data_IF_313053390901
#
_entry.id   IF_313053390901
#
_cell.length_a   1.000
_cell.length_b   1.000
_cell.length_c   1.000
_cell.angle_alpha   90.00
_cell.angle_beta   90.00
_cell.angle_gamma   90.00
#
_symmetry.space_group_name_H-M   'P 1'
#
loop_
_entity.id
_entity.type
_entity.pdbx_description
1 polymer ?
#
# COMPACT_ATOMS: atom_id res chain seq x y z
N UNK A 1 -0.33 -28.28 1.31
CA UNK A 1 1.04 -27.68 1.94
C UNK A 1 0.88 -26.09 2.20
N UNK A 2 0.88 -25.86 3.17
CA UNK A 2 1.10 -24.28 3.71
C UNK A 2 2.06 -23.72 3.30
N UNK A 3 1.71 -22.50 2.86
CA UNK A 3 2.40 -21.48 2.65
C UNK A 3 2.32 -20.33 3.91
N UNK A 4 3.08 -19.36 4.29
CA UNK A 4 2.93 -18.40 5.46
C UNK A 4 3.46 -16.68 4.50
N UNK A 5 2.12 -16.53 4.72
CA UNK A 5 2.26 -14.59 3.98
C UNK A 5 2.31 -13.95 5.29
N UNK A 6 3.74 -13.20 4.76
CA UNK A 6 4.06 -12.50 6.13
C UNK A 6 3.34 -10.59 5.62
N UNK A 7 2.55 -10.24 6.58
CA UNK A 7 1.67 -8.95 6.17
C UNK A 7 1.61 -8.10 7.14
N UNK A 8 0.84 -7.29 7.06
CA UNK A 8 0.60 -5.85 8.78
C UNK A 8 -0.79 -5.37 7.99
N UNK A 9 -1.57 -5.16 9.20
CA UNK A 9 -3.19 -4.46 8.45
C UNK A 9 -3.03 -3.23 8.68
N UNK A 10 -2.02 -2.87 8.31
CA UNK A 10 -1.79 -1.24 8.08
C UNK A 10 -0.62 -0.96 6.45
N UNK A 11 -0.77 -2.12 6.06
CA UNK A 11 0.11 -1.97 4.38
C UNK A 11 -1.32 -2.67 3.47
N UNK A 12 -1.25 -1.22 2.41
CA UNK A 12 -1.83 -1.47 1.37
C UNK A 12 -1.68 -2.36 0.11
N UNK A 13 -0.11 -2.67 0.69
CA UNK A 13 0.02 -4.01 -0.61
C UNK A 13 0.01 -5.69 -0.03
N UNK A 14 -0.22 -5.61 1.60
CA UNK A 14 -0.52 -6.52 2.37
C UNK A 14 -1.59 -6.53 2.29
N UNK A 15 -3.11 -5.80 2.24
CA UNK A 15 -4.03 -6.26 1.89
C UNK A 15 -4.59 -6.83 0.55
N UNK A 16 -4.02 -5.92 -0.51
CA UNK A 16 -3.79 -6.90 -1.59
C UNK A 16 -3.43 -8.14 -1.78
N UNK A 17 -2.50 -8.37 -1.21
CA UNK A 17 -2.60 -9.63 -1.12
C UNK A 17 -3.11 -10.83 -0.40
N UNK A 18 -3.69 -10.60 0.48
CA UNK A 18 -4.99 -10.97 1.50
C UNK A 18 -6.12 -11.17 1.09
N UNK A 19 -6.74 -9.63 0.22
CA UNK A 19 -7.95 -9.65 -0.84
C UNK A 19 -7.41 -10.88 -1.85
N UNK A 20 -6.32 -11.22 -2.74
CA UNK A 20 -6.12 -12.22 -3.21
C UNK A 20 -6.37 -13.58 -2.81
N UNK A 21 -5.57 -13.76 -1.62
CA UNK A 21 -6.04 -15.23 -0.57
C UNK A 21 -7.66 -15.11 -0.22
N UNK A 22 -8.33 -14.31 0.01
CA UNK A 22 -9.96 -14.91 0.19
C UNK A 22 -10.74 -15.27 -0.95
N UNK A 23 -10.38 -13.98 -1.79
CA UNK A 23 -10.93 -14.39 -3.55
C UNK A 23 -10.73 -15.63 -3.88
N UNK A 24 -9.54 -15.73 -3.93
CA UNK A 24 -9.41 -17.32 -4.72
C UNK A 24 -9.34 -18.36 -3.26
N UNK A 25 -9.64 -18.14 -2.36
CA UNK A 25 -10.11 -19.21 -1.55
C UNK A 25 -9.02 -19.93 -0.72
N UNK A 26 -7.92 -19.19 -0.90
CA UNK A 26 -6.87 -19.88 -0.50
C UNK A 26 -6.81 -20.38 0.70
N UNK A 27 -7.20 -21.54 1.34
CA UNK A 27 -7.31 -22.19 2.44
C UNK A 27 -5.84 -22.91 3.11
N UNK A 28 -5.05 -22.52 2.44
CA UNK A 28 -3.64 -23.51 2.92
C UNK A 28 -2.85 -22.16 3.07
N UNK A 29 -3.03 -20.96 2.61
CA UNK A 29 -2.49 -19.22 3.35
C UNK A 29 -2.63 -18.82 4.76
N UNK A 30 -1.42 -18.75 5.50
CA UNK A 30 -1.60 -18.32 7.11
C UNK A 30 -0.89 -17.38 6.92
N UNK A 31 -1.29 -16.17 7.55
CA UNK A 31 -1.29 -15.04 7.57
C UNK A 31 0.45 -15.07 9.07
N UNK A 32 1.08 -14.66 8.93
CA UNK A 32 2.49 -13.54 9.60
C UNK A 32 2.21 -12.28 9.93
N UNK A 33 2.27 -11.54 11.51
CA UNK A 33 2.21 -10.00 11.54
C UNK A 33 3.47 -9.66 11.64
N UNK A 34 3.98 -8.26 10.79
CA UNK A 34 5.27 -7.57 10.64
C UNK A 34 4.77 -6.71 11.08
N UNK A 35 5.06 -5.41 12.48
CA UNK A 35 4.27 -4.53 12.68
C UNK A 35 5.34 -3.61 12.03
N UNK A 36 5.22 -2.57 10.80
CA UNK A 36 5.76 -1.83 10.23
C UNK A 36 5.82 -0.17 10.92
N UNK A 37 4.80 -0.13 12.00
CA UNK A 37 4.53 0.87 12.83
C UNK A 37 5.68 0.72 13.61
N UNK A 38 5.77 -0.52 14.29
CA UNK A 38 7.49 -0.62 15.42
C UNK A 38 8.66 -1.04 14.42
N UNK A 39 8.80 -0.78 12.89
CA UNK A 39 9.62 -1.39 12.26
C UNK A 39 10.39 -2.19 12.40
N UNK A 40 9.45 -3.90 12.67
CA UNK A 40 9.72 -5.12 13.05
C UNK A 40 10.15 -5.55 11.75
N UNK A 41 9.99 -5.52 10.80
CA UNK A 41 10.43 -5.57 9.26
C UNK A 41 12.13 -5.92 9.31
N UNK A 42 12.87 -4.71 9.82
CA UNK A 42 13.84 -4.68 10.34
C UNK A 42 14.60 -5.57 10.81
N UNK A 43 14.25 -6.25 12.01
CA UNK A 43 14.71 -7.39 12.04
C UNK A 43 15.36 -7.98 10.75
N UNK A 44 16.76 -8.54 11.59
CA UNK A 44 18.11 -9.30 10.61
C UNK A 44 17.40 -10.73 10.35
N UNK A 45 16.55 -11.32 10.94
CA UNK A 45 15.71 -12.76 10.39
C UNK A 45 14.40 -12.16 9.22
N UNK A 46 14.23 -11.34 9.07
CA UNK A 46 13.08 -10.96 8.77
C UNK A 46 13.54 -10.62 7.20
N UNK A 47 14.80 -9.39 7.23
CA UNK A 47 15.75 -9.18 5.99
C UNK A 47 16.86 -10.49 5.38
N UNK A 48 16.73 -11.26 6.38
CA UNK A 48 17.65 -12.83 5.99
C UNK A 48 16.44 -13.05 4.81
N UNK A 49 14.94 -13.10 5.19
CA UNK A 49 14.32 -13.79 4.70
C UNK A 49 13.97 -12.98 3.40
N UNK A 50 13.68 -11.23 3.47
CA UNK A 50 13.49 -10.66 2.49
C UNK A 50 14.36 -9.64 2.42
N UNK A 51 15.60 -9.46 1.71
CA UNK A 51 16.91 -8.17 1.55
C UNK A 51 15.79 -7.13 1.45
N UNK A 52 15.21 -6.53 0.35
CA UNK A 52 14.06 -5.55 0.68
C UNK A 52 13.36 -5.02 2.44
N UNK A 53 13.68 -5.60 2.93
CA UNK A 53 12.65 -5.44 4.15
C UNK A 53 11.05 -5.68 3.47
N UNK A 54 10.28 -5.65 2.86
CA UNK A 54 9.50 -5.55 2.53
C UNK A 54 8.08 -6.12 2.76
N UNK A 55 7.14 -5.90 2.91
CA UNK A 55 5.70 -6.89 2.79
C UNK A 55 4.83 -6.28 1.92
N UNK A 56 3.67 -7.28 1.41
CA UNK A 56 3.94 -8.55 1.79
C UNK A 56 5.22 -9.65 1.29
N UNK A 57 5.57 -10.75 2.42
CA UNK A 57 6.32 -11.58 1.43
C UNK A 57 5.67 -13.20 1.77
N UNK A 58 5.97 -13.70 0.38
CA UNK A 58 5.24 -15.29 0.81
C UNK A 58 6.40 -16.37 0.46
N UNK A 59 6.27 -17.18 1.65
CA UNK A 59 7.10 -18.53 1.99
C UNK A 59 6.16 -19.30 1.77
N UNK A 60 6.94 -20.20 0.63
CA UNK A 60 5.86 -21.44 -0.05
C UNK A 60 6.60 -22.27 -0.62
N UNK A 61 6.55 -23.64 -0.46
CA UNK A 61 7.53 -24.79 -1.13
C UNK A 61 8.79 -24.18 -0.89
N UNK A 62 9.37 -23.84 -0.12
CA UNK A 62 10.99 -23.43 0.11
C UNK A 62 11.30 -22.14 -0.76
N UNK A 63 10.31 -21.65 -1.50
CA UNK A 63 10.80 -20.43 -2.34
C UNK A 63 10.04 -19.65 -1.17
N UNK A 64 10.85 -18.36 -1.17
CA UNK A 64 10.61 -16.98 -0.99
C UNK A 64 10.06 -15.63 -1.92
N UNK A 65 8.78 -15.51 -2.10
CA UNK A 65 8.13 -14.57 -3.26
C UNK A 65 8.41 -12.74 -2.25
N UNK A 66 8.55 -12.03 -2.96
CA UNK A 66 8.95 -10.55 -2.29
C UNK A 66 8.18 -9.69 -2.50
N UNK A 67 7.61 -9.35 -3.76
CA UNK A 67 6.68 -8.82 -4.47
C UNK A 67 5.32 -8.69 -4.38
N UNK A 68 4.49 -8.02 -4.11
CA UNK A 68 3.18 -8.55 -4.17
C UNK A 68 2.36 -9.16 -5.80
N UNK A 69 3.03 -8.22 -6.47
CA UNK A 69 2.51 -8.62 -8.16
C UNK A 69 3.31 -10.41 -8.30
N UNK A 70 4.49 -10.86 -7.96
CA UNK A 70 4.41 -12.12 -8.00
C UNK A 70 3.84 -13.01 -7.31
N UNK A 71 3.08 -12.50 -5.93
CA UNK A 71 2.68 -13.01 -4.93
C UNK A 71 1.58 -13.51 -5.63
N UNK A 72 0.27 -12.60 -6.09
CA UNK A 72 -0.85 -12.62 -6.25
C UNK A 72 -0.67 -13.46 -7.76
N UNK A 73 0.25 -13.06 -8.77
CA UNK A 73 0.37 -13.91 -9.85
C UNK A 73 0.19 -15.77 -9.47
N UNK A 74 1.29 -15.71 -8.71
CA UNK A 74 1.41 -17.07 -8.15
C UNK A 74 0.26 -17.76 -7.62
N UNK A 75 -0.81 -17.00 -6.55
CA UNK A 75 -2.02 -17.35 -5.87
C UNK A 75 -2.62 -17.56 -6.92
N UNK A 76 -3.49 -16.86 -8.03
CA UNK A 76 -4.16 -17.29 -9.16
C UNK A 76 -3.71 -18.40 -9.89
N UNK A 77 -2.12 -18.65 -10.12
CA UNK A 77 -1.79 -19.71 -11.07
C UNK A 77 -1.67 -20.70 -10.62
N UNK A 78 -2.18 -20.97 -8.61
CA UNK A 78 -2.77 -22.49 -8.08
C UNK A 78 -3.80 -22.62 -8.38
N UNK A 79 -4.81 -21.80 -8.75
CA UNK A 79 -6.28 -21.70 -8.46
C UNK A 79 -6.46 -22.15 -9.51
N UNK A 80 -5.99 -21.89 -11.08
CA UNK A 80 -6.13 -22.26 -12.49
C UNK A 80 -6.68 -21.01 -13.38
N UNK A 81 -7.83 -21.59 -13.98
CA UNK A 81 -8.15 -19.95 -15.34
C UNK A 81 -9.28 -18.78 -14.42
N UNK A 82 -8.47 -17.53 -14.25
CA UNK A 82 -9.02 -16.56 -13.98
C UNK A 82 -9.08 -15.60 -15.33
N UNK A 83 -9.54 -14.23 -15.26
CA UNK A 83 -10.28 -13.60 -16.72
C UNK A 83 -9.14 -13.30 -16.98
N UNK A 84 -8.63 -12.88 -18.25
CA UNK A 84 -7.48 -11.75 -18.97
C UNK A 84 -6.91 -11.25 -17.86
N UNK A 85 -5.62 -10.98 -17.42
CA UNK A 85 -4.72 -10.27 -16.53
C UNK A 85 -4.66 -9.02 -17.53
N UNK A 86 -5.16 -7.76 -17.32
CA UNK A 86 -4.65 -6.60 -17.58
C UNK A 86 -3.50 -6.15 -17.04
N UNK A 87 -2.21 -6.56 -17.25
CA UNK A 87 -1.12 -6.53 -16.62
C UNK A 87 -0.82 -4.53 -16.46
N UNK A 88 -1.46 -3.88 -16.89
CA UNK A 88 -1.03 -2.15 -17.55
C UNK A 88 -1.75 -2.01 -16.34
N UNK A 89 -2.64 -2.36 -15.20
CA UNK A 89 -3.32 -1.54 -14.23
C UNK A 89 -2.70 -1.74 -12.80
N UNK A 90 -2.24 -2.79 -13.20
CA UNK A 90 -0.76 -3.05 -12.00
C UNK A 90 0.06 -2.72 -11.98
N UNK A 91 0.76 -2.41 -13.25
CA UNK A 91 1.98 -1.42 -13.57
C UNK A 91 1.32 -0.13 -13.23
N UNK A 92 0.52 0.22 -13.46
CA UNK A 92 0.16 1.45 -13.19
C UNK A 92 -0.05 2.32 -11.69
N UNK A 93 -0.36 1.46 -11.15
CA UNK A 93 -0.66 1.77 -9.74
C UNK A 93 0.35 1.69 -8.69
N UNK A 94 1.56 0.60 -9.39
CA UNK A 94 2.97 0.63 -8.48
C UNK A 94 3.76 1.58 -9.41
N UNK A 95 3.37 2.25 -10.09
CA UNK A 95 4.11 3.97 -10.37
C UNK A 95 4.69 5.01 -9.48
N UNK A 96 5.67 5.41 -9.33
CA UNK A 96 6.18 6.01 -8.00
C UNK A 96 5.35 7.53 -7.94
N UNK A 97 4.73 7.57 -9.60
CA UNK A 97 4.19 9.11 -9.11
C UNK A 97 2.74 8.46 -9.19
N UNK A 98 1.65 7.02 -8.38
CA UNK A 98 0.63 7.12 -8.16
C UNK A 98 1.09 5.73 -6.25
N UNK A 99 2.09 6.12 -5.63
CA UNK A 99 2.63 5.29 -5.24
C UNK A 99 1.71 5.74 -3.70
N UNK A 100 0.75 4.26 -3.45
CA UNK A 100 -0.41 4.86 -2.24
C UNK A 100 0.58 4.80 -0.91
N UNK A 101 1.84 4.40 -0.59
CA UNK A 101 2.38 5.14 0.49
C UNK A 101 3.05 6.00 0.92
N UNK A 102 3.47 6.60 -0.13
CA UNK A 102 3.47 8.65 -0.50
C UNK A 102 2.50 9.10 0.58
N UNK A 103 1.16 8.84 -0.15
CA UNK A 103 0.20 9.26 0.01
C UNK A 103 0.10 9.42 1.86
N UNK A 104 0.53 8.57 2.22
CA UNK A 104 0.23 8.16 4.09
C UNK A 104 1.70 9.45 4.48
N UNK A 105 2.44 9.51 3.95
CA UNK A 105 3.89 10.32 4.59
C UNK A 105 3.60 11.81 3.90
N UNK A 106 2.79 12.41 2.48
CA UNK A 106 3.46 13.53 1.82
C UNK A 106 2.61 14.53 2.66
N UNK A 107 3.34 15.27 2.48
CA UNK A 107 2.53 16.87 2.91
C UNK A 107 2.59 17.89 1.99
N UNK A 108 1.54 18.54 1.72
CA UNK A 108 0.99 19.99 0.61
C UNK A 108 1.84 21.11 1.00
N UNK A 109 2.25 21.38 2.12
CA UNK A 109 2.21 22.47 3.05
C UNK A 109 2.91 22.51 4.67
N UNK A 110 3.03 23.28 5.27
CA UNK A 110 3.30 23.39 6.61
C UNK A 110 2.79 23.12 7.73
N UNK A 111 1.74 23.53 7.61
CA UNK A 111 0.23 23.26 8.47
C UNK A 111 -0.06 21.14 8.36
N UNK A 112 0.37 20.80 7.01
CA UNK A 112 0.00 19.49 7.10
C UNK A 112 1.35 18.41 8.06
N UNK A 113 2.45 19.25 7.35
CA UNK A 113 3.06 18.43 8.13
C UNK A 113 3.35 18.90 9.29
N UNK A 114 2.91 19.65 10.07
CA UNK A 114 3.02 19.55 11.56
C UNK A 114 2.11 19.00 11.95
N UNK A 115 0.49 18.74 11.51
CA UNK A 115 -0.06 17.59 11.82
C UNK A 115 0.14 16.16 11.66
N UNK A 116 0.93 16.04 10.53
CA UNK A 116 1.09 14.85 10.35
C UNK A 116 2.47 14.37 11.46
N UNK A 117 3.54 15.24 11.66
CA UNK A 117 4.61 14.74 12.62
C UNK A 117 3.83 14.44 14.22
N UNK A 118 2.84 15.20 14.75
CA UNK A 118 2.07 15.10 15.69
C UNK A 118 1.50 13.67 15.55
N UNK A 119 1.07 13.37 14.36
CA UNK A 119 0.28 12.06 14.19
C UNK A 119 0.87 11.12 14.14
N UNK A 120 0.16 9.73 13.58
CA UNK A 120 0.39 8.12 13.30
C UNK A 120 2.07 8.34 12.00
N UNK A 121 1.78 9.25 10.79
CA UNK A 121 2.73 8.91 10.06
C UNK A 121 4.54 9.42 10.98
N UNK A 122 4.51 10.34 11.90
CA UNK A 122 5.31 11.40 12.75
C UNK A 122 5.90 10.06 13.19
N UNK A 123 5.00 9.47 14.46
CA UNK A 123 5.46 8.19 14.88
C UNK A 123 6.04 6.72 14.00
N UNK A 124 5.19 6.80 12.69
CA UNK A 124 5.47 5.64 12.43
C UNK A 124 7.25 6.33 11.44
N UNK A 125 7.72 6.91 11.23
CA UNK A 125 9.05 7.80 10.46
C UNK A 125 10.16 7.48 11.71
N UNK A 126 9.34 7.70 12.89
CA UNK A 126 10.55 7.57 13.96
C UNK A 126 10.68 6.61 14.31
N UNK A 127 9.76 5.78 15.17
CA UNK A 127 9.74 4.29 14.81
C UNK A 127 10.87 3.37 14.04
N UNK A 128 10.78 3.86 12.82
CA UNK A 128 11.37 3.29 11.91
C UNK A 128 12.81 3.36 12.03
N UNK A 129 13.16 4.36 12.45
CA UNK A 129 14.51 5.08 12.67
C UNK A 129 15.45 4.57 14.07
N UNK A 130 14.47 4.43 14.43
CA UNK A 130 15.10 3.99 15.67
C UNK A 130 15.45 2.41 15.76
N UNK A 131 14.39 1.59 15.07
CA UNK A 131 14.57 0.29 15.10
C UNK A 131 15.72 0.04 14.05
N UNK A 132 15.78 0.60 13.01
CA UNK A 132 17.24 0.85 12.00
C UNK A 132 18.26 0.85 12.51
N UNK A 133 18.79 2.04 13.67
CA UNK A 133 19.40 1.77 14.32
C UNK A 133 20.03 0.95 15.41
N UNK A 134 19.01 0.45 16.11
CA UNK A 134 18.93 -0.56 16.82
C UNK A 134 19.93 -1.66 16.46
N UNK A 135 18.70 -2.41 15.18
CA UNK A 135 19.40 -3.47 14.33
C UNK A 135 20.49 -3.20 13.81
N UNK A 136 20.96 -1.97 13.49
CA UNK A 136 22.72 -2.17 12.58
C UNK A 136 23.94 -1.94 13.81
N UNK A 137 23.12 -2.17 15.03
CA UNK A 137 24.73 -2.44 15.79
C UNK A 137 24.73 -3.74 16.47
N UNK A 138 23.92 -4.59 15.94
CA UNK A 138 23.30 -5.80 16.63
C UNK A 138 24.17 -6.58 15.80
N UNK A 139 25.04 -7.79 16.18
CA UNK A 139 25.90 -8.82 15.69
C UNK A 139 25.06 -9.66 14.52
N UNK A 140 24.22 -10.06 14.47
CA UNK A 140 23.11 -10.63 13.63
C UNK A 140 23.01 -9.61 12.24
N UNK A 141 23.27 -8.13 12.25
CA UNK A 141 23.26 -7.26 11.15
C UNK A 141 24.65 -7.18 10.54
N UNK A 142 25.44 -7.96 10.83
CA UNK A 142 27.06 -7.89 10.38
C UNK A 142 26.81 -8.04 8.91
N UNK A 143 26.10 -9.14 8.23
CA UNK A 143 26.30 -9.52 7.31
C UNK A 143 25.12 -8.45 6.02
N UNK A 144 24.46 -7.32 6.78
CA UNK A 144 23.33 -6.36 6.55
C UNK A 144 23.49 -4.89 6.42
N UNK A 145 24.66 -4.90 6.90
CA UNK A 145 25.35 -3.12 6.98
C UNK A 145 25.15 -2.49 5.75
N UNK A 146 25.04 -2.65 4.64
CA UNK A 146 24.80 -2.11 3.82
C UNK A 146 23.41 -1.30 3.13
N UNK A 147 22.73 -2.87 3.57
CA UNK A 147 21.15 -2.68 3.57
C UNK A 147 20.77 -1.44 4.72
N UNK A 148 21.30 -1.73 6.13
CA UNK A 148 21.18 -1.10 7.30
C UNK A 148 21.60 0.65 6.38
N UNK A 149 22.53 0.79 6.76
CA UNK A 149 22.99 2.18 6.29
C UNK A 149 22.43 2.89 4.85
N UNK A 150 21.96 2.23 4.07
CA UNK A 150 21.10 2.98 3.30
C UNK A 150 19.61 3.38 3.41
N UNK A 151 18.86 2.20 4.58
CA UNK A 151 17.70 2.53 4.89
C UNK A 151 17.54 3.54 6.24
N UNK A 152 19.02 3.22 6.80
CA UNK A 152 18.75 5.03 7.63
C UNK A 152 19.00 6.10 7.08
N UNK A 153 19.85 6.50 6.02
CA UNK A 153 20.04 7.89 5.44
C UNK A 153 18.83 8.25 4.59
N UNK A 154 17.76 6.61 3.67
CA UNK A 154 16.85 7.42 3.43
C UNK A 154 15.60 8.14 4.56
N UNK A 155 15.36 6.93 5.41
CA UNK A 155 14.36 7.02 6.62
C UNK A 155 14.81 8.49 7.46
N UNK A 156 16.16 8.52 7.72
CA UNK A 156 16.68 9.90 8.19
C UNK A 156 16.58 11.08 7.56
N UNK A 157 16.59 11.04 5.84
CA UNK A 157 16.34 12.12 5.46
C UNK A 157 14.08 13.03 5.37
N UNK A 158 13.61 11.56 5.62
CA UNK A 158 12.14 11.96 5.66
C UNK A 158 11.89 12.39 7.20
N UNK A 159 12.66 11.86 7.96
CA UNK A 159 12.78 12.37 9.40
C UNK A 159 12.92 13.46 9.93
N UNK A 160 13.89 13.82 8.79
CA UNK A 160 14.32 15.47 9.40
C UNK A 160 13.22 16.71 8.77
N UNK A 161 12.42 16.05 7.44
CA UNK A 161 11.76 16.91 6.97
C UNK A 161 10.66 17.13 8.28
N UNK A 162 10.28 16.10 8.56
CA UNK A 162 9.21 16.03 9.66
C UNK A 162 9.76 16.74 10.87
N UNK A 163 10.66 16.57 11.39
CA UNK A 163 11.23 17.35 12.40
C UNK A 163 11.99 18.70 12.37
N UNK A 164 10.91 19.63 11.15
CA UNK A 164 11.90 20.65 10.86
C UNK A 164 13.31 20.81 10.84
N UNK A 165 14.27 19.80 10.79
CA UNK A 165 15.40 20.08 10.46
C UNK A 165 16.43 20.15 9.37
N UNK A 166 15.60 19.20 8.39
CA UNK A 166 15.78 19.68 6.94
C UNK A 166 15.87 21.14 6.05
N UNK A 167 17.11 21.23 5.48
CA UNK A 167 17.09 22.40 4.99
C UNK A 167 15.66 22.81 3.95
N UNK A 168 15.56 24.25 4.02
CA UNK A 168 14.32 25.19 3.61
C UNK A 168 14.07 24.85 2.48
N UNK A 169 14.84 24.36 1.15
CA UNK A 169 15.32 23.95 0.14
C UNK A 169 14.66 22.62 -0.36
N UNK A 170 15.08 21.70 0.61
CA UNK A 170 14.74 20.23 0.67
C UNK A 170 13.07 19.97 0.98
N UNK A 171 13.07 20.64 2.02
CA UNK A 171 11.46 20.94 2.78
C UNK A 171 10.21 21.61 1.55
N UNK A 172 10.46 22.48 0.59
CA UNK A 172 9.62 23.46 -0.34
C UNK A 172 10.19 22.28 -1.37
N UNK A 173 11.08 21.20 -1.79
CA UNK A 173 10.75 20.65 -2.83
C UNK A 173 10.17 19.16 -2.14
N UNK A 174 9.63 18.94 -1.06
CA UNK A 174 8.78 18.26 -0.79
C UNK A 174 7.49 17.96 -0.85
N UNK A 175 7.57 19.36 -0.44
CA UNK A 175 5.84 20.36 -0.96
C UNK A 175 5.17 19.96 -1.94
N UNK A 176 5.68 20.85 -2.61
CA UNK A 176 5.87 20.71 -4.33
C UNK A 176 5.52 19.40 -4.95
N UNK A 177 6.53 18.22 -4.68
CA UNK A 177 6.51 17.03 -4.44
C UNK A 177 5.13 16.17 -4.08
N UNK A 178 4.84 16.79 -2.89
CA UNK A 178 3.54 16.55 -2.63
C UNK A 178 2.36 16.70 -3.22
N UNK A 179 2.44 17.87 -4.03
CA UNK A 179 0.95 18.69 -4.76
C UNK A 179 1.09 17.57 -5.98
N UNK A 180 2.25 17.91 -6.78
CA UNK A 180 2.24 17.02 -7.68
C UNK A 180 1.62 15.34 -7.47
N UNK A 181 1.91 14.81 -6.70
CA UNK A 181 1.88 13.24 -6.36
C UNK A 181 0.16 13.48 -6.68
N UNK A 182 -0.57 14.32 -5.53
CA UNK A 182 -1.60 14.56 -5.32
C UNK A 182 -3.08 14.71 -6.69
N UNK A 183 -2.34 15.64 -7.31
CA UNK A 183 -2.65 16.86 -8.87
C UNK A 183 -2.72 14.53 -9.46
N UNK A 184 -1.67 13.49 -9.53
CA UNK A 184 -1.65 12.47 -10.47
C UNK A 184 -2.61 11.35 -9.55
N UNK A 185 -2.64 11.63 -8.67
CA UNK A 185 -3.72 10.73 -8.19
C UNK A 185 -5.21 11.09 -8.13
N UNK A 186 -5.36 12.40 -8.04
CA UNK A 186 -6.26 12.87 -8.77
C UNK A 186 -7.19 12.53 -9.92
N UNK A 187 -5.66 12.44 -10.95
CA UNK A 187 -5.73 12.84 -12.53
C UNK A 187 -6.33 11.11 -12.83
N UNK A 188 -5.44 9.98 -11.77
CA UNK A 188 -6.07 9.16 -12.35
C UNK A 188 -7.55 8.22 -12.01
N UNK A 189 -7.46 8.67 -10.39
CA UNK A 189 -9.33 8.77 -10.10
C UNK A 189 -10.18 8.94 -11.09
N UNK A 190 -10.56 10.14 -11.15
CA UNK A 190 -11.20 11.29 -11.75
C UNK A 190 -11.16 11.23 -13.12
N UNK A 191 -10.43 10.17 -13.82
CA UNK A 191 -10.04 10.12 -15.76
C UNK A 191 -9.93 9.03 -16.18
N UNK A 192 -8.93 8.03 -15.75
CA UNK A 192 -8.39 7.30 -16.38
C UNK A 192 -8.47 5.94 -15.93
N UNK A 193 -9.16 5.68 -14.32
CA UNK A 193 -9.87 4.74 -13.79
C UNK A 193 -11.71 4.63 -14.49
N UNK A 194 -11.75 6.47 -14.10
CA UNK A 194 -13.60 6.57 -14.29
C UNK A 194 -14.05 5.89 -15.80
N UNK A 195 -13.11 6.26 -16.69
CA UNK A 195 -13.12 6.12 -18.52
C UNK A 195 -13.22 4.60 -18.75
N UNK A 196 -12.18 4.11 -17.79
CA UNK A 196 -12.12 2.50 -18.01
C UNK A 196 -12.95 2.10 -17.86
N UNK A 197 -13.94 1.91 -16.36
CA UNK A 197 -14.59 1.71 -15.63
C UNK A 197 -15.99 1.49 -16.70
N UNK A 198 -16.22 3.12 -16.86
CA UNK A 198 -17.37 2.93 -18.11
C UNK A 198 -17.51 2.64 -19.41
N UNK A 199 -16.25 2.61 -20.03
CA UNK A 199 -16.06 2.09 -21.37
C UNK A 199 -16.26 0.24 -21.59
N UNK A 200 -16.42 -0.36 -20.15
CA UNK A 200 -16.41 -1.83 -20.05
C UNK A 200 -18.14 -2.13 -20.08
N UNK A 201 -18.96 -1.33 -20.16
CA UNK A 201 -20.34 -1.36 -20.38
C UNK A 201 -21.38 -2.63 -19.67
N UNK A 202 -21.04 -2.60 -18.51
CA UNK A 202 -21.75 -3.07 -17.48
C UNK A 202 -20.79 -4.02 -16.31
N UNK A 203 -19.78 -4.40 -16.97
CA UNK A 203 -18.50 -5.27 -16.14
C UNK A 203 -18.71 -4.46 -14.29
N UNK A 204 -18.97 -5.23 -13.50
CA UNK A 204 -18.59 -5.02 -12.30
C UNK A 204 -17.31 -4.58 -11.83
N UNK A 205 -16.09 -5.16 -12.26
CA UNK A 205 -14.84 -4.76 -12.41
C UNK A 205 -13.85 -4.71 -13.32
N UNK A 206 -12.50 -4.15 -13.23
CA UNK A 206 -11.70 -4.52 -14.46
C UNK A 206 -11.85 -4.87 -15.38
N UNK A 207 -11.60 -6.73 -15.49
CA UNK A 207 -11.65 -7.37 -16.19
C UNK A 207 -12.85 -8.55 -16.43
N UNK A 208 -14.43 -7.77 -15.92
CA UNK A 208 -15.22 -8.80 -15.67
C UNK A 208 -15.95 -8.52 -14.52
N UNK A 209 -17.25 -9.63 -14.37
CA UNK A 209 -18.04 -9.35 -13.63
C UNK A 209 -17.75 -10.50 -12.25
N UNK A 210 -16.52 -10.71 -11.87
CA UNK A 210 -15.46 -11.13 -11.07
C UNK A 210 -14.54 -10.73 -10.82
N UNK A 211 -13.86 -9.79 -9.65
CA UNK A 211 -12.57 -9.46 -9.65
C UNK A 211 -11.47 -10.09 -10.16
N UNK A 212 -10.44 -9.66 -10.69
CA UNK A 212 -9.30 -10.38 -11.58
C UNK A 212 -8.16 -9.90 -10.68
N UNK A 213 -6.76 -10.17 -10.74
CA UNK A 213 -5.54 -9.93 -10.74
C UNK A 213 -5.46 -8.16 -10.37
N UNK A 214 -5.63 -7.28 -11.44
CA UNK A 214 -5.29 -6.07 -11.47
C UNK A 214 -6.09 -5.61 -10.51
N UNK A 215 -7.53 -6.07 -10.27
CA UNK A 215 -8.71 -5.28 -9.12
C UNK A 215 -7.83 -5.60 -7.52
N UNK A 216 -7.16 -6.71 -7.68
CA UNK A 216 -6.54 -6.86 -5.86
C UNK A 216 -5.76 -5.58 -6.00
N UNK A 217 -5.27 -5.49 -6.82
CA UNK A 217 -4.22 -4.02 -6.64
C UNK A 217 -4.70 -3.23 -6.51
N UNK A 218 -5.57 -2.92 -7.55
CA UNK A 218 -6.66 -1.38 -7.55
C UNK A 218 -7.35 -0.98 -6.69
N UNK A 219 -8.27 -2.17 -5.78
CA UNK A 219 -8.99 -1.97 -4.78
C UNK A 219 -8.05 -1.56 -3.42
N UNK A 220 -7.51 -2.19 -3.06
CA UNK A 220 -6.17 -1.87 -2.12
C UNK A 220 -5.80 -0.75 -2.13
N UNK A 221 -5.11 -0.17 -3.82
CA UNK A 221 -4.40 0.98 -3.70
C UNK A 221 -5.82 2.19 -3.30
N UNK A 222 -6.95 2.09 -3.82
CA UNK A 222 -8.18 2.55 -3.80
C UNK A 222 -9.00 3.03 -2.23
N UNK A 223 -8.71 1.84 -1.45
CA UNK A 223 -8.44 1.83 -0.44
C UNK A 223 -7.77 3.00 0.73
N UNK A 224 -6.00 2.47 0.29
CA UNK A 224 -5.29 3.80 0.50
C UNK A 224 -5.70 4.88 0.76
N UNK A 225 -5.75 5.48 -0.90
CA UNK A 225 -5.83 6.74 -1.07
C UNK A 225 -7.41 6.78 0.05
N UNK A 226 -8.67 6.35 -0.28
CA UNK A 226 -9.73 7.12 0.96
C UNK A 226 -9.51 7.03 2.29
N UNK A 227 -8.39 6.26 2.43
CA UNK A 227 -7.68 6.33 4.48
C UNK A 227 -6.99 7.49 4.22
N UNK A 228 -6.01 7.69 3.15
CA UNK A 228 -5.15 8.65 3.52
C UNK A 228 -5.93 10.56 3.22
N UNK A 229 -7.10 10.11 2.26
CA UNK A 229 -7.95 11.35 2.65
C UNK A 229 -8.61 11.12 3.60
N UNK A 230 -8.90 10.51 4.73
CA UNK A 230 -9.28 10.77 6.03
C UNK A 230 -10.66 9.80 6.38
N UNK A 231 -10.43 8.38 5.63
CA UNK A 231 -11.30 8.02 5.63
C UNK A 231 -11.37 6.66 6.99
N UNK A 232 -12.31 6.09 7.50
CA UNK A 232 -11.80 4.97 8.68
C UNK A 232 -12.72 4.01 8.23
N UNK A 233 -13.84 4.16 7.82
CA UNK A 233 -14.71 3.25 6.99
C UNK A 233 -15.22 3.25 6.25
N UNK A 234 -15.37 1.65 5.46
CA UNK A 234 -15.55 1.92 3.94
C UNK A 234 -17.08 2.75 3.60
N UNK A 235 -18.02 3.12 4.19
CA UNK A 235 -19.06 3.69 4.02
C UNK A 235 -18.49 5.41 3.80
N UNK A 236 -17.57 5.76 4.34
CA UNK A 236 -16.64 6.88 4.41
C UNK A 236 -15.96 6.76 3.11
N UNK A 237 -15.44 6.24 2.62
CA UNK A 237 -14.82 6.22 1.32
C UNK A 237 -14.83 7.34 0.25
N UNK A 238 -15.99 7.16 -0.47
CA UNK A 238 -16.17 7.83 -1.42
C UNK A 238 -16.39 9.47 -1.02
N UNK A 239 -16.77 9.72 0.03
CA UNK A 239 -17.25 10.86 0.85
C UNK A 239 -15.69 12.25 0.76
N UNK A 240 -14.94 11.01 1.85
CA UNK A 240 -13.70 11.39 1.99
C UNK A 240 -12.76 11.48 0.77
N UNK A 241 -12.71 10.86 -0.71
CA UNK A 241 -11.83 11.18 -1.72
C UNK A 241 -12.69 12.58 -2.12
N UNK A 242 -14.14 12.89 -2.48
CA UNK A 242 -14.93 13.84 -2.55
C UNK A 242 -14.49 15.02 -2.34
N UNK A 243 -13.53 15.27 -0.81
CA UNK A 243 -13.87 15.82 0.27
C UNK A 243 -12.14 16.32 -0.58
N UNK A 244 -11.49 15.47 -0.42
CA UNK A 244 -9.76 15.86 -0.74
C UNK A 244 -9.77 16.00 -2.14
N UNK A 245 -10.63 15.64 -3.16
CA UNK A 245 -10.30 16.32 -4.54
C UNK A 245 -10.79 17.21 -4.79
N UNK A 246 -11.61 17.89 -3.93
CA UNK A 246 -12.55 19.30 -4.61
C UNK A 246 -13.65 19.14 -5.97
N UNK A 247 -13.81 17.62 -6.07
CA UNK A 247 -14.60 17.12 -7.47
C UNK A 247 -15.33 15.88 -7.22
N UNK A 248 -16.65 15.74 -7.27
CA UNK A 248 -17.42 14.72 -7.44
C UNK A 248 -16.80 13.39 -8.08
N UNK A 249 -16.60 12.19 -7.51
CA UNK A 249 -15.85 11.17 -7.57
C UNK A 249 -16.98 10.40 -9.10
N UNK A 250 -16.60 10.00 -9.86
CA UNK A 250 -17.20 9.70 -11.10
C UNK A 250 -18.43 8.32 -10.45
N UNK A 251 -19.05 8.14 -10.97
CA UNK A 251 -20.38 7.47 -10.71
C UNK A 251 -19.71 6.04 -10.97
N UNK A 252 -18.96 5.89 -12.03
CA UNK A 252 -18.33 4.56 -12.48
C UNK A 252 -17.36 4.33 -10.90
N UNK A 253 -16.14 4.86 -10.86
CA UNK A 253 -15.34 4.62 -9.79
C UNK A 253 -16.26 4.32 -8.15
N UNK A 254 -17.48 4.89 -7.60
CA UNK A 254 -18.35 4.85 -6.83
C UNK A 254 -18.60 3.29 -6.97
N UNK A 255 -19.48 3.16 -8.22
CA UNK A 255 -20.15 1.93 -8.23
C UNK A 255 -19.59 0.65 -8.42
N UNK A 256 -17.49 0.76 -8.39
CA UNK A 256 -16.38 -0.22 -8.54
C UNK A 256 -16.12 -1.07 -6.48
N UNK A 257 -16.35 0.78 -6.21
CA UNK A 257 -15.73 0.63 -4.59
C UNK A 257 -17.02 0.01 -3.80
N UNK A 258 -18.33 0.67 -4.03
CA UNK A 258 -19.38 -0.37 -3.91
C UNK A 258 -19.64 -1.87 -3.96
N UNK A 259 -19.42 -2.08 -4.96
CA UNK A 259 -19.24 -2.97 -5.57
C UNK A 259 -17.85 -4.13 -4.48
N UNK A 260 -16.99 -3.45 -4.22
CA UNK A 260 -15.70 -4.28 -3.56
C UNK A 260 -15.78 -4.08 -2.20
N UNK A 261 -16.64 -3.22 -1.89
CA UNK A 261 -17.11 -2.94 0.20
C UNK A 261 -18.00 -3.94 0.23
N UNK A 262 -19.04 -4.26 -0.45
CA UNK A 262 -19.76 -5.08 -0.14
C UNK A 262 -19.69 -6.84 -0.12
N UNK A 263 -18.15 -7.02 -0.77
CA UNK A 263 -17.98 -8.60 -0.60
C UNK A 263 -17.14 -8.83 0.81
N UNK A 264 -17.30 -10.18 1.05
CA UNK A 264 -16.86 -10.92 2.24
C UNK A 264 -15.58 -10.58 2.33
N UNK A 265 -15.00 -10.77 1.00
CA UNK A 265 -13.14 -10.62 1.57
C UNK A 265 -12.45 -9.45 2.01
N UNK A 266 -13.41 -8.03 1.41
CA UNK A 266 -13.29 -6.76 1.66
C UNK A 266 -13.65 -6.52 3.03
N UNK A 267 -14.36 -7.21 3.70
CA UNK A 267 -15.25 -7.30 5.19
C UNK A 267 -14.03 -7.69 6.05
N UNK A 268 -13.43 -8.74 5.54
CA UNK A 268 -12.56 -9.66 6.26
C UNK A 268 -11.14 -8.83 6.31
N UNK A 269 -10.59 -8.25 5.27
CA UNK A 269 -9.45 -7.75 5.40
C UNK A 269 -9.25 -5.99 6.14
N UNK A 270 -10.48 -5.27 5.94
CA UNK A 270 -11.08 -3.90 6.46
C UNK A 270 -11.67 -3.99 7.80
N UNK A 271 -11.93 -4.79 8.44
CA UNK A 271 -12.85 -5.58 9.23
C UNK A 271 -12.40 -4.50 10.24
N UNK A 272 -11.31 -3.72 10.67
CA UNK A 272 -11.49 -2.86 11.75
C UNK A 272 -11.09 -1.20 11.63
N UNK A 273 -10.09 -1.11 9.96
CA UNK A 273 -10.59 -0.28 9.17
C UNK A 273 -9.83 0.15 8.03
N UNK A 274 -10.20 1.20 7.63
CA UNK A 274 -9.91 0.86 5.95
C UNK A 274 -7.80 1.26 6.33
N UNK A 275 -7.52 0.67 5.32
CA UNK A 275 -5.49 0.87 5.32
C UNK A 275 -5.06 1.32 4.12
#
# INVERSE_FOLDING_TARGET
MTATLYTFGLSVWGAAAELAVFELGCTNVQTYTIDLVKGDNFDPSFVSLNNSASIPTLYTQGRVLTSTTEIISHLVAIKGKQPSVDRAWIDKVHEDGLDPNFCLLLARNKDELQAKAAGVPGEFVRNRQESLLKHFVSPAAASFKPFYSSKIASNGAVLAIYNSSAPQSTTEDFFRQSQEHVARVQQFILTDLAQHLSAAKGSAFLGGEIPGEEDFHVGAWLARIAMTSGAHKSEEGIQKLQEAMGKPVPGSVKAYWERWSARSSWKEVYLATLH
#
